data_IF_303183427053
#
_entry.id   IF_303183427053
#
_cell.length_a   1.000
_cell.length_b   1.000
_cell.length_c   1.000
_cell.angle_alpha   90.00
_cell.angle_beta   90.00
_cell.angle_gamma   90.00
#
_symmetry.space_group_name_H-M   'P 1'
#
loop_
_entity.id
_entity.type
_entity.pdbx_description
1 polymer ?
#
# COMPACT_ATOMS: atom_id res chain seq x y z
N UNK A 1 2.05 3.09 -21.27
CA UNK A 1 1.93 4.91 -21.59
C UNK A 1 3.27 5.54 -22.69
N UNK A 2 1.66 6.50 -22.93
CA UNK A 2 2.15 6.38 -24.54
C UNK A 2 2.30 8.18 -24.33
N UNK A 3 3.16 9.09 -25.06
CA UNK A 3 3.25 10.47 -25.26
C UNK A 3 2.06 11.50 -25.68
N UNK A 4 1.34 10.44 -26.36
CA UNK A 4 0.20 11.52 -27.29
C UNK A 4 -1.06 10.68 -27.30
N UNK A 5 -2.36 11.28 -27.53
CA UNK A 5 -3.59 10.47 -27.45
C UNK A 5 -3.64 9.48 -28.69
N UNK A 6 -3.28 10.25 -30.00
CA UNK A 6 -3.42 9.54 -31.17
C UNK A 6 -2.63 8.18 -31.16
N UNK A 7 -1.35 7.62 -30.45
CA UNK A 7 -0.62 6.66 -29.77
C UNK A 7 -1.53 5.95 -29.44
N UNK A 8 -2.32 6.73 -28.05
CA UNK A 8 -3.06 5.71 -27.44
C UNK A 8 -4.42 4.92 -28.06
N UNK A 9 -4.64 5.93 -29.08
CA UNK A 9 -5.86 5.24 -29.44
C UNK A 9 -5.67 3.92 -30.65
N UNK A 10 -4.65 4.37 -31.38
CA UNK A 10 -3.75 3.02 -32.40
C UNK A 10 -3.66 2.08 -31.22
N UNK A 11 -3.11 1.53 -30.23
CA UNK A 11 -2.95 0.78 -29.30
C UNK A 11 -4.10 0.26 -28.43
N UNK A 12 -5.51 1.64 -28.51
CA UNK A 12 -6.51 0.85 -27.94
C UNK A 12 -7.34 0.02 -28.83
N UNK A 13 -7.26 0.69 -30.26
CA UNK A 13 -7.42 -0.22 -31.06
C UNK A 13 -7.34 -1.74 -31.56
N UNK A 14 -5.80 -1.58 -31.57
CA UNK A 14 -4.87 -3.50 -31.53
C UNK A 14 -5.46 -3.95 -30.62
N UNK A 15 -5.91 -3.51 -29.14
CA UNK A 15 -6.31 -4.06 -28.03
C UNK A 15 -7.52 -4.85 -28.39
N UNK A 16 -8.45 -3.64 -28.75
CA UNK A 16 -10.32 -4.33 -29.16
C UNK A 16 -10.41 -5.47 -29.80
N UNK A 17 -9.51 -4.85 -31.31
CA UNK A 17 -9.24 -6.56 -32.01
C UNK A 17 -8.73 -7.58 -31.16
N UNK A 18 -7.90 -7.77 -30.14
CA UNK A 18 -7.27 -9.00 -29.41
C UNK A 18 -8.43 -9.39 -28.92
N UNK A 19 -9.50 -8.58 -27.74
CA UNK A 19 -10.29 -8.89 -26.85
C UNK A 19 -11.57 -9.95 -27.99
N UNK A 20 -11.79 -9.06 -28.81
CA UNK A 20 -13.12 -9.34 -29.75
C UNK A 20 -12.03 -10.92 -30.08
N UNK A 21 -11.31 -10.59 -30.63
CA UNK A 21 -10.51 -12.47 -31.30
C UNK A 21 -11.05 -13.49 -30.42
N UNK A 22 -10.31 -13.04 -28.98
CA UNK A 22 -10.50 -13.95 -27.46
C UNK A 22 -11.90 -14.12 -27.53
N UNK A 23 -13.06 -13.67 -27.58
CA UNK A 23 -14.31 -13.47 -26.63
C UNK A 23 -14.21 -12.87 -25.66
N UNK A 24 -13.12 -12.08 -25.18
CA UNK A 24 -13.03 -12.08 -23.64
C UNK A 24 -13.77 -10.78 -24.06
N UNK A 25 -15.14 -10.48 -22.87
CA UNK A 25 -15.69 -9.30 -22.64
C UNK A 25 -14.87 -8.07 -21.70
N UNK A 26 -14.44 -7.25 -22.25
CA UNK A 26 -13.93 -5.81 -21.35
C UNK A 26 -14.85 -4.74 -20.45
N UNK A 27 -14.67 -4.91 -19.52
CA UNK A 27 -15.39 -3.75 -18.88
C UNK A 27 -15.12 -2.10 -18.80
N UNK A 28 -15.18 -1.40 -20.07
CA UNK A 28 -15.04 -0.22 -20.33
C UNK A 28 -15.23 0.95 -19.23
N UNK A 29 -16.09 0.13 -18.73
CA UNK A 29 -16.63 1.70 -17.51
C UNK A 29 -15.71 1.45 -15.95
N UNK A 30 -15.03 0.56 -16.13
CA UNK A 30 -13.87 0.41 -14.86
C UNK A 30 -12.45 0.55 -15.12
N UNK A 31 -12.10 0.93 -16.62
CA UNK A 31 -10.75 1.38 -17.24
C UNK A 31 -10.54 2.86 -16.99
N UNK A 32 -9.77 3.53 -16.37
CA UNK A 32 -9.61 4.25 -16.10
C UNK A 32 -8.33 5.37 -16.43
N UNK A 33 -8.19 6.04 -17.11
CA UNK A 33 -7.20 7.18 -17.89
C UNK A 33 -6.73 8.07 -16.96
N UNK A 34 -5.34 8.10 -17.04
CA UNK A 34 -4.52 9.17 -16.51
C UNK A 34 -3.53 9.86 -17.13
N UNK A 35 -3.79 11.08 -17.41
CA UNK A 35 -2.97 12.53 -17.66
C UNK A 35 -1.81 12.58 -17.38
N UNK A 36 -0.80 12.64 -17.58
CA UNK A 36 0.76 13.18 -16.89
C UNK A 36 1.13 14.96 -17.20
N UNK A 37 1.14 15.05 -16.90
CA UNK A 37 1.77 16.58 -17.54
C UNK A 37 0.86 17.23 -18.22
N UNK A 38 -0.40 17.37 -17.71
CA UNK A 38 -1.24 17.72 -19.04
C UNK A 38 -2.16 18.90 -18.62
N UNK A 39 -2.35 19.62 -19.85
CA UNK A 39 -2.85 20.84 -19.29
C UNK A 39 -4.66 20.83 -18.91
N UNK A 40 -5.24 22.12 -18.24
CA UNK A 40 -6.32 21.37 -17.45
C UNK A 40 -7.70 21.38 -18.88
N UNK A 41 -7.20 21.63 -20.35
CA UNK A 41 -8.26 21.54 -20.79
C UNK A 41 -8.23 20.41 -21.42
N UNK A 42 -7.20 19.19 -21.45
CA UNK A 42 -7.00 18.18 -21.28
C UNK A 42 -7.84 16.83 -20.97
N UNK A 43 -7.99 17.39 -19.63
CA UNK A 43 -9.05 16.46 -18.95
C UNK A 43 -10.67 16.65 -19.34
N UNK A 44 -10.67 16.92 -20.30
CA UNK A 44 -11.80 17.00 -21.43
C UNK A 44 -11.77 15.83 -22.44
N UNK A 45 -10.35 16.26 -22.71
CA UNK A 45 -10.36 15.25 -23.83
C UNK A 45 -10.11 13.68 -23.97
N UNK A 46 -11.31 12.76 -23.65
CA UNK A 46 -11.38 11.61 -23.77
C UNK A 46 -10.98 11.01 -24.61
N UNK A 47 -10.90 9.58 -24.55
CA UNK A 47 -9.94 8.40 -25.26
C UNK A 47 -11.09 7.11 -25.39
N UNK A 48 -11.50 6.98 -26.61
CA UNK A 48 -12.29 6.03 -26.75
C UNK A 48 -11.91 4.71 -26.53
N UNK A 49 -12.78 3.67 -25.83
CA UNK A 49 -12.56 2.08 -26.02
C UNK A 49 -13.37 1.53 -25.43
N UNK A 50 -13.67 0.21 -26.33
CA UNK A 50 -14.91 -0.37 -26.58
C UNK A 50 -16.35 0.39 -26.52
N UNK A 51 -16.65 1.25 -27.33
CA UNK A 51 -17.99 2.24 -27.48
C UNK A 51 -18.09 2.94 -26.30
N UNK A 52 -16.46 3.22 -25.65
CA UNK A 52 -17.42 4.18 -24.28
C UNK A 52 -16.33 5.40 -24.31
N UNK A 53 -16.37 6.46 -23.94
CA UNK A 53 -15.19 7.26 -23.80
C UNK A 53 -14.92 6.99 -22.39
N UNK A 54 -13.54 7.45 -22.36
CA UNK A 54 -12.86 7.22 -20.81
C UNK A 54 -12.15 8.83 -20.63
N UNK A 55 -12.47 9.78 -19.84
CA UNK A 55 -12.43 10.74 -19.11
C UNK A 55 -11.36 10.88 -18.47
N UNK A 56 -10.15 11.69 -18.35
CA UNK A 56 -9.10 11.16 -17.83
C UNK A 56 -9.28 11.82 -16.08
N UNK A 57 -8.97 11.07 -15.05
CA UNK A 57 -9.03 11.61 -13.81
C UNK A 57 -8.45 12.74 -13.66
N UNK A 58 -8.91 13.60 -12.64
CA UNK A 58 -8.34 14.94 -12.27
C UNK A 58 -7.07 14.40 -11.63
N UNK A 59 -6.49 15.63 -11.50
CA UNK A 59 -5.01 15.42 -11.05
C UNK A 59 -4.70 15.42 -9.35
N UNK A 60 -6.19 15.50 -8.66
CA UNK A 60 -6.40 15.97 -7.44
C UNK A 60 -6.19 13.81 -6.99
N UNK A 61 -7.06 13.45 -8.17
CA UNK A 61 -7.65 12.17 -7.83
C UNK A 61 -6.50 11.33 -7.91
N UNK A 62 -6.73 9.83 -7.25
CA UNK A 62 -5.44 8.58 -7.33
C UNK A 62 -6.13 7.38 -7.94
N UNK A 63 -5.63 6.83 -8.60
CA UNK A 63 -6.08 5.33 -9.33
C UNK A 63 -5.31 4.73 -8.73
N UNK A 64 -6.07 3.68 -8.23
CA UNK A 64 -5.55 2.23 -7.19
C UNK A 64 -5.60 0.85 -8.41
N UNK A 65 -3.74 0.73 -8.72
CA UNK A 65 -3.65 -0.70 -9.56
C UNK A 65 -2.95 -1.42 -9.12
N UNK A 66 -3.63 -2.25 -8.76
CA UNK A 66 -2.75 -3.67 -7.83
C UNK A 66 -2.42 -3.02 -6.26
N UNK A 67 -3.00 -2.57 -5.82
CA UNK A 67 -2.65 -1.79 -4.79
C UNK A 67 -1.72 -1.10 -4.46
N UNK A 68 -1.32 -0.10 -5.13
CA UNK A 68 -0.56 0.90 -5.32
C UNK A 68 -1.71 1.95 -6.19
N UNK A 69 -1.27 3.28 -5.20
CA UNK A 69 -2.20 4.31 -5.56
C UNK A 69 -1.08 5.30 -6.48
N UNK A 70 -1.81 5.79 -7.86
CA UNK A 70 -1.16 6.56 -8.71
C UNK A 70 -2.17 7.82 -8.96
N UNK A 71 -1.28 8.97 -9.07
CA UNK A 71 -1.81 10.01 -8.99
C UNK A 71 -0.99 11.16 -10.13
N UNK A 72 -1.23 11.65 -11.07
CA UNK A 72 -0.67 12.67 -11.55
C UNK A 72 0.42 13.75 -10.95
N UNK A 73 0.01 14.12 -9.95
CA UNK A 73 0.92 15.45 -9.39
C UNK A 73 2.11 14.47 -7.92
N UNK A 74 2.13 13.07 -8.21
CA UNK A 74 3.17 12.59 -8.22
C UNK A 74 3.02 12.47 -5.84
N UNK A 75 2.19 13.20 -5.31
CA UNK A 75 1.96 13.57 -4.48
C UNK A 75 1.59 12.45 -3.62
N UNK A 76 2.53 11.70 -2.77
CA UNK A 76 2.78 10.60 -2.03
C UNK A 76 1.72 10.85 -0.87
N UNK A 77 0.25 11.26 -1.20
CA UNK A 77 -0.43 11.88 0.04
C UNK A 77 -0.86 10.10 0.94
N UNK A 78 -1.43 9.22 -0.52
CA UNK A 78 -2.46 8.23 -0.57
C UNK A 78 -1.18 7.04 -0.56
N UNK A 79 0.15 7.06 -1.21
CA UNK A 79 1.12 6.22 -0.80
C UNK A 79 1.39 5.99 0.15
N UNK A 80 1.70 6.96 1.19
CA UNK A 80 2.08 6.96 2.44
C UNK A 80 0.87 6.62 3.51
N UNK A 81 -0.12 6.72 3.35
CA UNK A 81 -0.69 5.84 3.89
C UNK A 81 -1.22 4.30 3.74
N UNK A 82 -0.94 3.96 2.77
CA UNK A 82 -0.46 2.47 2.30
C UNK A 82 0.35 2.31 2.99
N UNK A 83 1.98 2.55 2.58
CA UNK A 83 3.26 1.98 3.22
C UNK A 83 3.16 2.08 4.41
N UNK A 84 2.50 2.81 5.70
CA UNK A 84 2.40 2.63 6.83
C UNK A 84 2.10 1.26 7.43
N UNK A 85 0.90 1.09 6.55
CA UNK A 85 0.63 -0.66 7.07
C UNK A 85 1.42 -1.58 6.64
N UNK A 86 1.98 -1.65 4.87
CA UNK A 86 3.17 -2.24 4.76
C UNK A 86 4.19 -2.63 5.35
N UNK A 87 4.92 -1.41 5.73
CA UNK A 87 5.69 -0.84 6.35
C UNK A 87 6.20 -1.76 8.27
N UNK A 88 4.61 -1.73 8.78
CA UNK A 88 4.82 -2.77 9.99
C UNK A 88 5.02 -4.28 9.85
N UNK A 89 4.73 -4.54 8.29
CA UNK A 89 4.64 -5.93 7.95
C UNK A 89 5.99 -6.17 7.84
N UNK A 90 6.70 -5.18 7.21
CA UNK A 90 8.04 -5.25 6.52
C UNK A 90 9.24 -4.83 7.34
N UNK A 91 8.63 -4.32 8.06
CA UNK A 91 10.06 -3.79 9.66
C UNK A 91 9.46 -5.14 10.57
N UNK A 92 10.93 -6.06 10.84
CA UNK A 92 10.72 -6.58 12.04
C UNK A 92 11.19 -5.47 12.65
N UNK A 93 10.19 -5.18 13.83
CA UNK A 93 10.25 -4.04 14.71
C UNK A 93 12.24 -4.32 15.10
N UNK A 94 13.36 -3.73 14.73
CA UNK A 94 14.07 -3.69 15.38
C UNK A 94 14.60 -2.72 16.61
N UNK A 95 13.60 -3.11 17.49
CA UNK A 95 13.83 -1.65 18.81
C UNK A 95 15.11 -1.87 19.37
N UNK A 96 15.30 -0.91 19.89
CA UNK A 96 16.50 -0.88 20.31
C UNK A 96 16.43 -0.93 21.95
N UNK A 97 17.69 -1.83 22.55
CA UNK A 97 17.14 -2.55 23.79
C UNK A 97 16.77 -1.38 24.70
N UNK A 98 17.48 -0.01 25.03
CA UNK A 98 16.23 1.24 25.87
C UNK A 98 14.56 1.09 25.66
N UNK A 99 14.54 1.17 24.01
CA UNK A 99 12.80 0.48 23.92
C UNK A 99 11.87 -0.20 24.13
N UNK A 100 12.89 -1.59 24.40
CA UNK A 100 12.27 -2.66 25.16
C UNK A 100 12.34 -2.40 26.73
N UNK A 101 13.19 -2.07 27.11
CA UNK A 101 13.47 -2.15 28.63
C UNK A 101 12.32 -1.12 29.39
N UNK A 102 11.72 0.29 28.03
CA UNK A 102 11.07 0.71 28.06
C UNK A 102 9.05 0.22 28.32
N UNK A 103 9.52 -0.85 27.61
CA UNK A 103 7.75 -1.78 26.90
C UNK A 103 8.07 -2.80 28.32
N UNK A 104 8.53 -3.28 28.72
CA UNK A 104 8.82 -3.83 29.87
C UNK A 104 8.64 -3.96 30.94
N UNK A 105 8.87 -2.13 31.17
CA UNK A 105 8.51 -1.25 32.36
C UNK A 105 7.16 -1.13 32.34
N UNK A 106 6.70 -0.84 31.26
CA UNK A 106 5.18 -0.39 30.94
C UNK A 106 4.51 -1.54 31.65
N UNK A 107 4.25 -2.94 30.92
CA UNK A 107 3.87 -4.26 31.00
C UNK A 107 4.07 -4.64 32.14
N UNK A 108 5.17 -4.64 32.93
CA UNK A 108 5.47 -4.81 34.33
C UNK A 108 4.22 -4.05 35.38
N UNK A 109 4.40 -2.51 35.03
CA UNK A 109 3.37 -1.62 35.58
C UNK A 109 1.67 -2.29 35.48
N UNK A 110 1.39 -2.12 33.91
CA UNK A 110 -0.04 -2.34 33.89
C UNK A 110 -0.37 -4.16 34.49
N UNK A 111 0.53 -4.94 34.46
CA UNK A 111 0.36 -6.23 35.36
C UNK A 111 0.33 -6.21 36.70
N UNK A 112 0.88 -5.50 37.35
CA UNK A 112 0.86 -4.60 38.94
C UNK A 112 -0.69 -4.23 38.72
N UNK A 113 -0.69 -3.15 38.47
CA UNK A 113 -1.96 -2.65 38.71
C UNK A 113 -3.12 -3.58 38.23
N UNK A 114 -3.21 -4.68 37.18
CA UNK A 114 -4.11 -5.62 36.87
C UNK A 114 -4.59 -6.95 38.46
N UNK A 115 -3.39 -6.99 38.75
CA UNK A 115 -3.25 -7.86 39.61
C UNK A 115 -3.04 -7.86 40.99
N UNK A 116 -3.01 -6.61 41.48
CA UNK A 116 -3.17 -6.34 42.92
C UNK A 116 -2.16 -6.91 43.98
N UNK A 117 -1.29 -6.96 43.61
CA UNK A 117 -0.30 -7.66 44.56
C UNK A 117 0.73 -7.62 44.21
N UNK A 118 2.03 -8.17 45.10
CA UNK A 118 3.41 -7.48 44.84
C UNK A 118 3.88 -9.05 43.84
N UNK A 119 3.06 -9.74 43.21
CA UNK A 119 3.71 -10.42 42.31
C UNK A 119 4.42 -9.55 41.31
N UNK A 120 5.75 -9.70 41.02
CA UNK A 120 6.43 -9.20 39.99
C UNK A 120 6.57 -10.31 38.92
N UNK A 121 5.66 -9.64 37.71
CA UNK A 121 6.18 -10.11 36.88
C UNK A 121 7.61 -11.11 36.49
N UNK A 122 7.13 -12.57 36.67
CA UNK A 122 8.35 -13.25 36.24
C UNK A 122 8.64 -12.98 35.00
N UNK A 123 10.30 -12.36 35.36
CA UNK A 123 11.01 -11.82 34.07
C UNK A 123 11.44 -13.29 33.09
N UNK A 124 10.58 -14.73 33.13
CA UNK A 124 10.75 -15.32 32.32
C UNK A 124 9.68 -15.48 31.66
N UNK A 125 8.40 -14.75 31.81
CA UNK A 125 7.28 -14.38 30.79
C UNK A 125 7.70 -13.56 29.97
N UNK A 126 8.06 -12.75 30.29
CA UNK A 126 8.58 -11.33 29.33
C UNK A 126 9.70 -12.09 28.37
N UNK A 127 10.53 -13.02 28.58
CA UNK A 127 11.55 -13.47 27.52
C UNK A 127 11.05 -14.76 27.49
N UNK A 128 9.81 -15.55 27.82
CA UNK A 128 9.31 -16.99 26.94
C UNK A 128 9.18 -16.72 25.68
N UNK A 129 9.68 -17.68 24.63
CA UNK A 129 9.51 -17.74 23.31
C UNK A 129 8.23 -18.22 23.40
N UNK A 130 6.71 -18.75 24.16
CA UNK A 130 5.99 -19.07 23.72
C UNK A 130 4.45 -17.64 24.17
N UNK A 131 5.63 -16.67 24.32
CA UNK A 131 4.69 -15.31 24.20
C UNK A 131 4.51 -14.19 22.76
N UNK A 132 4.45 -13.34 22.94
CA UNK A 132 4.46 -11.91 21.22
C UNK A 132 5.69 -12.67 20.48
N UNK A 133 6.40 -13.80 19.73
CA UNK A 133 7.67 -13.95 19.69
C UNK A 133 8.39 -12.97 19.48
N UNK A 134 8.78 -12.24 20.65
CA UNK A 134 9.84 -11.38 21.17
C UNK A 134 11.15 -12.06 21.20
N UNK A 135 11.64 -12.05 19.90
CA UNK A 135 13.40 -12.44 20.01
C UNK A 135 14.27 -11.83 19.75
N UNK A 136 15.57 -12.06 20.47
CA UNK A 136 16.75 -11.33 20.02
C UNK A 136 17.33 -11.69 18.50
N UNK A 137 17.66 -10.26 17.86
CA UNK A 137 17.90 -10.26 16.70
C UNK A 137 19.31 -10.61 16.59
N UNK A 138 20.44 -11.08 17.94
CA UNK A 138 21.68 -11.81 17.87
C UNK A 138 21.65 -12.90 17.69
N UNK A 139 21.04 -13.51 17.86
CA UNK A 139 20.29 -14.84 18.47
C UNK A 139 20.00 -15.70 17.12
N UNK A 140 19.50 -14.61 15.83
CA UNK A 140 18.88 -15.26 14.46
C UNK A 140 20.30 -14.92 13.29
N UNK A 141 21.31 -14.59 13.99
CA UNK A 141 22.71 -14.56 13.11
C UNK A 141 23.73 -15.43 13.51
N UNK A 142 23.05 -16.73 14.41
CA UNK A 142 24.37 -17.75 14.78
C UNK A 142 24.03 -19.19 14.18
N UNK A 143 22.25 -19.43 13.50
CA UNK A 143 21.90 -20.22 12.79
C UNK A 143 22.67 -20.01 11.42
#
# INVERSE_FOLDING_TARGET
ITQNKQQMQEILEIVQEFFDLNKINVNAFKSELILVNGHKEDYKNGIDFMKNQIIPKKSTEAVRYLGVWIQENGKKIYQKKSNKRKKYLMQDLVHTEKDLEKLNAKIRSCFHHSCGHSAKLPTSILYSPLGYKLFNLHDRQLQ
#
